data_IF_587331356883
#
_entry.id   IF_587331356883
#
_cell.length_a   1.000
_cell.length_b   1.000
_cell.length_c   1.000
_cell.angle_alpha   90.00
_cell.angle_beta   90.00
_cell.angle_gamma   90.00
#
_symmetry.space_group_name_H-M   'P 1'
#
loop_
_entity.id
_entity.type
_entity.pdbx_description
1 polymer ?
#
# COMPACT_ATOMS: atom_id res chain seq x y z
N UNK A 1 65.38 3.30 29.69
CA UNK A 1 64.40 2.57 28.56
C UNK A 1 62.70 2.58 28.94
N UNK A 2 62.25 2.91 29.81
CA UNK A 2 60.61 2.67 30.33
C UNK A 2 59.88 4.15 29.85
N UNK A 3 60.77 5.40 30.02
CA UNK A 3 60.09 6.46 29.89
C UNK A 3 59.50 6.53 28.33
N UNK A 4 60.24 5.97 27.17
CA UNK A 4 60.37 5.85 26.03
C UNK A 4 59.30 4.87 25.49
N UNK A 5 58.90 3.76 26.27
CA UNK A 5 57.84 2.84 26.30
C UNK A 5 56.56 3.37 26.60
N UNK A 6 56.28 3.80 27.89
CA UNK A 6 55.48 4.52 28.31
C UNK A 6 54.43 5.99 26.91
N UNK A 7 55.61 6.40 26.40
CA UNK A 7 55.24 7.43 25.82
C UNK A 7 54.48 7.00 24.61
N UNK A 8 55.03 6.12 23.77
CA UNK A 8 54.68 4.79 22.69
C UNK A 8 53.67 4.60 22.82
N UNK A 9 53.01 4.10 23.70
CA UNK A 9 52.45 3.34 24.35
C UNK A 9 50.59 4.19 24.78
N UNK A 10 51.04 5.72 25.17
CA UNK A 10 50.34 6.97 25.53
C UNK A 10 49.67 7.35 23.94
N UNK A 11 50.92 7.44 22.81
CA UNK A 11 50.40 7.81 21.81
C UNK A 11 49.77 7.35 20.65
N UNK A 12 49.82 6.12 21.07
CA UNK A 12 49.05 4.73 20.22
C UNK A 12 47.80 4.74 21.02
N UNK A 13 47.60 4.60 22.06
CA UNK A 13 46.17 5.14 22.44
C UNK A 13 45.14 6.12 22.35
N UNK A 14 46.20 7.61 22.20
CA UNK A 14 45.70 8.78 21.48
C UNK A 14 44.71 8.67 20.19
N UNK A 15 45.84 7.75 19.28
CA UNK A 15 45.75 7.54 18.15
C UNK A 15 44.57 6.57 17.84
N UNK A 16 44.10 5.30 18.58
CA UNK A 16 43.20 4.65 18.47
C UNK A 16 41.99 5.20 19.17
N UNK A 17 41.82 6.20 20.41
CA UNK A 17 40.95 7.22 20.61
C UNK A 17 40.41 7.68 19.58
N UNK A 18 41.49 8.52 18.80
CA UNK A 18 41.24 9.37 17.78
C UNK A 18 40.28 8.44 16.68
N UNK A 19 40.83 7.62 16.29
CA UNK A 19 39.89 6.26 14.89
C UNK A 19 39.27 6.27 15.67
N UNK A 20 38.55 5.82 17.00
CA UNK A 20 37.13 5.84 17.05
C UNK A 20 36.00 6.63 17.32
N UNK A 21 36.59 7.93 17.56
CA UNK A 21 36.37 9.08 17.31
C UNK A 21 36.08 9.60 15.93
N UNK A 22 36.60 9.26 14.55
CA UNK A 22 36.42 9.37 13.19
C UNK A 22 35.35 8.43 12.37
N UNK A 23 35.77 7.05 12.98
CA UNK A 23 34.69 6.10 12.95
C UNK A 23 33.57 6.29 13.94
N UNK A 24 32.78 7.11 13.83
CA UNK A 24 31.30 6.65 14.24
C UNK A 24 30.60 6.24 13.24
N UNK A 25 30.01 4.82 13.51
CA UNK A 25 29.03 3.98 12.60
C UNK A 25 27.88 4.71 12.29
N UNK A 26 27.33 6.07 13.14
CA UNK A 26 26.27 6.70 13.06
C UNK A 26 25.92 7.86 12.00
N UNK A 27 27.37 8.54 11.73
CA UNK A 27 27.10 9.59 10.77
C UNK A 27 26.93 9.36 9.09
N UNK A 28 27.49 8.15 8.99
CA UNK A 28 27.33 7.27 7.58
C UNK A 28 26.07 6.67 7.40
N UNK A 29 25.50 6.36 8.31
CA UNK A 29 23.97 5.94 8.27
C UNK A 29 22.74 6.93 8.09
N UNK A 30 22.91 8.00 8.96
CA UNK A 30 22.26 9.12 9.11
C UNK A 30 22.21 10.02 7.27
N UNK A 31 23.31 9.50 6.95
CA UNK A 31 23.83 10.75 5.74
C UNK A 31 23.22 9.78 4.69
N UNK A 32 23.05 8.60 4.44
CA UNK A 32 22.42 7.62 3.76
C UNK A 32 21.15 8.11 3.59
N UNK A 33 20.14 7.92 4.70
CA UNK A 33 18.86 8.30 4.92
C UNK A 33 18.42 9.49 4.63
N UNK A 34 18.91 10.46 5.00
CA UNK A 34 19.04 12.00 4.06
C UNK A 34 19.51 12.19 2.75
N UNK A 35 20.29 11.57 2.77
CA UNK A 35 20.61 11.43 1.20
C UNK A 35 19.77 10.82 0.26
N UNK A 36 19.11 9.71 0.67
CA UNK A 36 17.66 8.97 0.12
C UNK A 36 16.33 10.13 0.01
N UNK A 37 16.26 10.21 1.00
CA UNK A 37 15.35 11.55 1.16
C UNK A 37 15.22 12.60 0.16
N UNK A 38 16.42 13.07 0.13
CA UNK A 38 16.82 14.38 -0.92
C UNK A 38 16.56 14.03 -1.91
N UNK A 39 17.09 12.22 -2.91
CA UNK A 39 17.04 12.34 -4.08
C UNK A 39 15.32 12.00 -4.41
N UNK A 40 14.71 11.31 -3.68
CA UNK A 40 13.46 11.20 -3.53
C UNK A 40 12.34 12.67 -3.96
N UNK A 41 12.69 13.61 -2.69
CA UNK A 41 12.00 14.92 -2.73
C UNK A 41 12.59 15.87 -3.73
N UNK A 42 13.12 15.21 -4.60
CA UNK A 42 14.19 16.25 -6.16
C UNK A 42 13.39 15.54 -7.20
N UNK A 43 13.35 13.92 -7.10
CA UNK A 43 12.45 13.07 -8.11
C UNK A 43 11.32 13.41 -8.44
N UNK A 44 10.70 13.81 -7.17
CA UNK A 44 9.04 14.23 -7.00
C UNK A 44 8.86 15.10 -7.62
N UNK A 45 10.13 16.56 -7.33
CA UNK A 45 9.87 17.75 -8.08
C UNK A 45 10.15 17.53 -9.11
N UNK A 46 11.03 17.24 -10.03
CA UNK A 46 11.49 17.17 -10.92
C UNK A 46 10.27 16.59 -12.68
N UNK A 47 9.38 15.41 -11.87
CA UNK A 47 8.40 15.08 -12.41
C UNK A 47 7.13 15.58 -11.71
N UNK A 48 7.10 16.83 -11.27
CA UNK A 48 5.80 17.43 -10.78
C UNK A 48 4.87 16.50 -10.18
N UNK A 49 5.08 15.68 -9.12
CA UNK A 49 4.55 14.87 -8.68
C UNK A 49 3.91 15.98 -7.36
N UNK A 50 2.40 15.92 -7.16
CA UNK A 50 2.33 16.17 -6.02
C UNK A 50 1.62 15.16 -4.99
N UNK A 51 2.15 14.87 -4.34
CA UNK A 51 1.83 13.62 -2.89
C UNK A 51 2.58 13.26 -1.77
N UNK A 52 2.60 12.30 -1.79
CA UNK A 52 3.37 11.52 -0.54
C UNK A 52 3.98 10.40 -0.92
N UNK A 53 5.40 10.22 -0.90
CA UNK A 53 5.81 9.08 -1.32
C UNK A 53 6.17 8.27 0.13
N UNK A 54 5.85 6.81 0.47
CA UNK A 54 6.50 6.11 1.83
C UNK A 54 7.56 5.14 0.95
N UNK A 55 8.29 4.74 1.33
CA UNK A 55 9.45 3.84 1.28
C UNK A 55 10.38 3.31 2.53
N UNK A 56 10.79 2.05 2.15
CA UNK A 56 11.61 1.40 3.70
C UNK A 56 12.91 1.82 2.97
N UNK A 57 13.92 1.82 4.33
CA UNK A 57 15.34 2.04 4.26
C UNK A 57 15.80 0.86 4.16
N UNK A 58 16.98 0.54 4.09
CA UNK A 58 17.83 -1.04 4.21
C UNK A 58 17.66 -1.93 5.57
N UNK A 59 16.91 -1.41 6.85
CA UNK A 59 16.63 -1.43 7.95
C UNK A 59 14.82 -1.78 7.92
N UNK A 60 14.20 -1.66 6.80
CA UNK A 60 12.25 -1.26 7.38
C UNK A 60 12.05 -0.65 7.99
N UNK A 61 12.93 0.33 8.04
CA UNK A 61 12.04 1.75 8.78
C UNK A 61 11.72 2.73 7.43
N UNK A 62 10.14 3.16 7.79
CA UNK A 62 9.60 3.97 7.08
C UNK A 62 10.35 5.39 6.63
N UNK A 63 10.78 5.67 5.18
CA UNK A 63 11.41 7.26 5.15
C UNK A 63 9.86 7.90 4.36
N UNK A 64 9.05 8.82 5.08
CA UNK A 64 8.38 9.68 4.32
C UNK A 64 8.57 10.91 3.60
N UNK A 65 7.98 11.08 2.29
CA UNK A 65 8.54 12.18 1.61
C UNK A 65 7.61 12.73 1.06
N UNK A 66 7.10 14.02 0.75
CA UNK A 66 6.14 14.82 0.66
C UNK A 66 6.77 16.20 -0.92
N UNK A 67 6.39 16.37 -0.92
CA UNK A 67 6.11 17.33 -2.44
C UNK A 67 4.99 17.62 -2.52
N UNK A 68 4.71 19.66 -2.43
CA UNK A 68 4.46 20.42 -2.30
C UNK A 68 4.24 21.43 -3.21
N UNK A 69 3.61 21.29 -4.82
CA UNK A 69 3.38 22.22 -5.76
C UNK A 69 2.56 22.99 -6.29
N UNK A 70 1.82 22.91 -5.69
CA UNK A 70 -0.03 23.77 -5.90
C UNK A 70 0.33 24.83 -4.47
N UNK A 71 -0.15 26.23 -4.92
CA UNK A 71 -0.42 27.15 -4.81
C UNK A 71 -1.61 26.69 -3.55
N UNK A 72 -2.49 25.69 -4.42
CA UNK A 72 -4.23 26.05 -3.71
C UNK A 72 -4.16 24.94 -2.49
N UNK A 73 -4.30 25.46 -1.28
CA UNK A 73 -4.00 25.39 0.03
C UNK A 73 -5.11 23.73 0.04
N UNK A 74 -6.54 23.66 -0.88
CA UNK A 74 -7.04 22.73 -1.12
C UNK A 74 -6.64 21.42 -1.38
N UNK A 75 -5.60 21.35 -2.24
CA UNK A 75 -4.74 20.67 -3.14
C UNK A 75 -3.66 19.90 -2.33
N UNK A 76 -2.99 20.70 -1.35
CA UNK A 76 -2.08 20.59 -0.50
C UNK A 76 -2.15 18.90 0.22
N UNK A 77 -1.25 17.90 -0.42
CA UNK A 77 -1.06 16.61 0.44
C UNK A 77 -0.06 16.33 1.54
N UNK A 78 -0.16 16.33 2.27
CA UNK A 78 0.11 15.64 3.54
C UNK A 78 0.57 14.24 4.34
N UNK A 79 1.59 14.13 4.47
CA UNK A 79 1.64 12.37 5.01
C UNK A 79 0.31 12.02 6.17
N UNK A 80 0.00 13.17 6.72
CA UNK A 80 -0.98 12.44 8.27
C UNK A 80 -2.65 12.73 7.37
N UNK A 81 -2.27 12.54 5.89
CA UNK A 81 -3.87 12.86 5.93
C UNK A 81 -4.41 11.50 5.38
N UNK A 82 -5.38 10.98 5.22
CA UNK A 82 -6.35 9.92 4.76
C UNK A 82 -6.36 9.95 3.30
N UNK A 83 -6.08 8.88 2.93
CA UNK A 83 -6.15 8.43 1.20
C UNK A 83 -6.97 7.40 1.34
N UNK A 84 -7.54 7.60 0.20
CA UNK A 84 -8.64 6.12 -0.11
C UNK A 84 -7.50 5.38 -0.87
N UNK A 85 -7.69 3.54 -0.15
CA UNK A 85 -6.96 2.95 -0.81
C UNK A 85 -7.54 2.40 -2.34
N UNK A 86 -8.95 2.59 -3.00
CA UNK A 86 -9.32 2.46 -4.15
C UNK A 86 -9.25 0.80 -4.29
N UNK A 87 -8.71 0.01 -4.75
CA UNK A 87 -8.58 -1.38 -5.52
C UNK A 87 -8.13 -2.37 -4.91
N UNK A 88 -6.79 -1.19 -3.86
CA UNK A 88 -5.54 -2.14 -2.60
C UNK A 88 -7.01 -2.81 -1.87
N UNK A 89 -7.66 -2.56 -1.67
CA UNK A 89 -8.61 -3.19 -0.84
C UNK A 89 -9.41 -4.52 -1.45
N UNK A 90 -9.20 -4.89 -2.77
CA UNK A 90 -9.44 -6.37 -3.35
C UNK A 90 -8.57 -7.27 -2.47
N UNK A 91 -7.31 -6.80 -2.06
CA UNK A 91 -6.14 -7.64 -1.79
C UNK A 91 -6.66 -7.93 -0.26
N UNK A 92 -7.39 -7.14 0.06
CA UNK A 92 -7.76 -8.01 1.57
C UNK A 92 -8.99 -8.59 1.88
N UNK A 93 -10.18 -8.26 0.60
CA UNK A 93 -11.33 -8.89 0.57
C UNK A 93 -10.55 -10.40 -0.22
N UNK A 94 -9.85 -10.36 -1.23
CA UNK A 94 -9.26 -11.75 -1.67
C UNK A 94 -8.79 -12.68 -0.74
N UNK A 95 -8.16 -12.29 0.35
CA UNK A 95 -7.15 -12.65 1.79
C UNK A 95 -8.36 -13.20 2.23
N UNK A 96 -9.32 -12.55 2.87
CA UNK A 96 -10.44 -12.84 3.67
C UNK A 96 -11.57 -14.07 3.33
N UNK A 97 -11.65 -14.39 1.83
CA UNK A 97 -12.43 -15.06 1.14
C UNK A 97 -11.13 -16.37 0.87
N UNK A 98 -10.08 -16.51 0.73
CA UNK A 98 -9.16 -17.26 0.86
C UNK A 98 -8.89 -18.28 2.26
N UNK A 99 -9.09 -17.26 3.43
CA UNK A 99 -9.54 -17.76 4.85
C UNK A 99 -10.40 -18.60 5.03
N UNK A 100 -11.83 -18.10 4.67
CA UNK A 100 -12.78 -18.89 4.56
C UNK A 100 -13.17 -19.96 4.14
N UNK A 101 -12.11 -20.36 2.92
CA UNK A 101 -11.98 -21.29 1.97
C UNK A 101 -11.15 -22.31 2.60
N UNK A 102 -10.11 -22.16 3.31
CA UNK A 102 -9.35 -23.21 4.12
C UNK A 102 -9.87 -23.59 4.74
N UNK A 103 -10.73 -22.67 6.33
CA UNK A 103 -11.61 -23.17 7.25
C UNK A 103 -13.50 -24.41 6.68
N UNK A 104 -12.92 -24.37 5.24
CA UNK A 104 -14.23 -24.88 4.70
C UNK A 104 -15.41 -24.30 4.70
N UNK A 105 -15.87 -23.02 5.09
CA UNK A 105 -16.87 -22.06 5.53
C UNK A 105 -17.61 -21.41 4.08
N UNK A 106 -16.43 -21.62 3.22
CA UNK A 106 -16.83 -21.49 1.55
C UNK A 106 -16.16 -22.31 0.60
N UNK A 107 -16.96 -22.46 -0.49
CA UNK A 107 -16.16 -22.89 -1.33
C UNK A 107 -16.01 -22.10 -2.80
N UNK A 108 -14.66 -22.68 -3.36
CA UNK A 108 -14.62 -21.93 -4.72
C UNK A 108 -15.89 -22.23 -5.53
N UNK A 109 -16.75 -23.21 -5.95
CA UNK A 109 -17.27 -23.70 -6.59
C UNK A 109 -18.93 -22.91 -6.16
N UNK A 110 -18.85 -22.42 -4.74
CA UNK A 110 -19.83 -22.15 -4.36
C UNK A 110 -20.97 -20.96 -4.85
N UNK A 111 -22.09 -21.38 -5.01
CA UNK A 111 -22.74 -20.68 -6.12
C UNK A 111 -23.37 -19.20 -5.49
N UNK A 112 -23.68 -18.07 -5.97
CA UNK A 112 -23.85 -17.05 -5.90
C UNK A 112 -25.17 -16.47 -5.37
N UNK A 113 -25.98 -17.66 -5.93
CA UNK A 113 -27.40 -17.70 -5.45
C UNK A 113 -27.97 -18.11 -3.91
N UNK A 114 -26.63 -18.53 -3.15
CA UNK A 114 -26.65 -19.18 -1.83
C UNK A 114 -26.73 -18.31 -0.92
N UNK A 115 -26.47 -16.61 -1.60
CA UNK A 115 -25.80 -15.68 -0.91
C UNK A 115 -27.18 -14.09 -1.53
N UNK A 116 -27.06 -13.98 -2.66
CA UNK A 116 -27.87 -13.29 -3.52
C UNK A 116 -28.90 -13.90 -4.42
N UNK A 117 -29.79 -14.67 -4.00
CA UNK A 117 -30.78 -15.36 -4.99
C UNK A 117 -31.00 -14.79 -6.13
N UNK A 118 -31.22 -13.27 -5.74
CA UNK A 118 -32.41 -12.46 -6.26
C UNK A 118 -31.57 -11.68 -7.82
N UNK A 119 -30.36 -11.79 -7.63
CA UNK A 119 -28.86 -11.81 -9.01
C UNK A 119 -29.22 -12.36 -9.92
N UNK A 120 -29.64 -11.85 -10.99
CA UNK A 120 -29.81 -12.53 -12.26
C UNK A 120 -28.83 -13.32 -12.69
N UNK A 121 -28.86 -14.34 -12.99
CA UNK A 121 -27.66 -15.90 -12.95
C UNK A 121 -27.29 -16.26 -12.49
N UNK A 122 -27.13 -15.88 -10.63
CA UNK A 122 -26.69 -16.16 -9.84
C UNK A 122 -26.26 -17.39 -9.36
N UNK A 123 -27.38 -18.20 -10.11
CA UNK A 123 -26.86 -19.57 -9.59
C UNK A 123 -26.13 -20.22 -10.60
N UNK A 124 -25.72 -19.81 -11.46
CA UNK A 124 -24.62 -20.29 -12.27
C UNK A 124 -23.13 -19.51 -12.26
N UNK A 125 -23.14 -18.22 -11.30
CA UNK A 125 -22.33 -17.68 -11.30
C UNK A 125 -21.52 -18.62 -9.65
N UNK A 126 -20.10 -18.71 -9.89
CA UNK A 126 -19.43 -18.79 -8.35
C UNK A 126 -18.79 -18.15 -8.48
N UNK A 127 -17.97 -18.31 -6.63
CA UNK A 127 -17.36 -17.23 -5.97
C UNK A 127 -16.04 -17.21 -6.76
N UNK A 128 -15.36 -18.26 -7.55
CA UNK A 128 -14.50 -18.42 -8.32
C UNK A 128 -14.48 -17.35 -8.95
N UNK A 129 -15.42 -17.37 -9.57
CA UNK A 129 -15.88 -16.15 -11.15
C UNK A 129 -15.75 -14.94 -10.34
N UNK A 130 -16.20 -14.46 -9.46
CA UNK A 130 -16.29 -13.25 -8.62
C UNK A 130 -14.68 -12.92 -8.70
N UNK A 131 -14.23 -13.68 -8.11
CA UNK A 131 -12.28 -13.72 -7.24
C UNK A 131 -11.58 -13.58 -8.93
N UNK A 132 -12.07 -13.74 -10.08
CA UNK A 132 -11.47 -13.94 -11.22
C UNK A 132 -11.95 -12.53 -12.22
N UNK A 133 -12.90 -11.84 -11.64
CA UNK A 133 -13.39 -11.37 -12.83
C UNK A 133 -14.13 -11.78 -13.52
N UNK A 134 -14.58 -13.17 -13.90
CA UNK A 134 -15.30 -13.88 -14.87
C UNK A 134 -16.73 -13.73 -14.56
N UNK A 135 -17.21 -13.44 -14.20
CA UNK A 135 -18.88 -13.63 -13.74
C UNK A 135 -19.76 -13.30 -14.47
N UNK A 136 -19.30 -12.44 -15.61
CA UNK A 136 -20.13 -11.68 -16.49
C UNK A 136 -21.15 -10.86 -15.85
N UNK A 137 -21.29 -10.40 -14.34
CA UNK A 137 -21.34 -9.15 -13.48
C UNK A 137 -21.00 -7.68 -14.46
N UNK A 138 -22.24 -7.11 -14.68
CA UNK A 138 -21.99 -5.81 -14.76
C UNK A 138 -23.14 -5.02 -14.30
N UNK A 139 -21.98 -3.98 -13.64
CA UNK A 139 -22.55 -2.82 -12.78
C UNK A 139 -22.32 -1.33 -13.45
N UNK A 140 -22.90 -0.84 -14.02
CA UNK A 140 -23.06 0.49 -15.12
C UNK A 140 -23.77 1.86 -14.14
N UNK A 141 -24.59 1.26 -13.50
CA UNK A 141 -25.19 2.18 -12.40
C UNK A 141 -24.50 3.34 -11.50
N UNK A 142 -23.95 4.07 -11.22
CA UNK A 142 -23.65 5.68 -10.22
C UNK A 142 -24.99 5.91 -9.55
N UNK A 143 -24.84 6.02 -8.17
CA UNK A 143 -26.03 6.54 -7.52
C UNK A 143 -25.69 7.95 -8.08
N UNK A 144 -26.89 9.05 -7.54
CA UNK A 144 -26.71 10.14 -7.92
C UNK A 144 -26.53 11.32 -6.79
N UNK A 145 -26.50 10.64 -5.87
CA UNK A 145 -26.12 10.77 -4.27
C UNK A 145 -25.42 9.97 -3.29
N UNK A 146 -24.56 10.33 -2.58
CA UNK A 146 -23.53 9.40 -1.81
C UNK A 146 -24.70 8.56 -0.70
N UNK A 147 -24.01 7.30 -0.87
CA UNK A 147 -25.15 6.21 -0.25
C UNK A 147 -24.66 5.97 1.62
N UNK A 148 -25.44 6.09 2.31
CA UNK A 148 -25.18 6.87 3.82
C UNK A 148 -24.62 5.28 4.01
N UNK A 149 -24.98 4.25 4.30
CA UNK A 149 -24.44 3.22 4.97
C UNK A 149 -24.05 2.07 4.00
N UNK A 150 -23.08 1.11 4.50
CA UNK A 150 -22.99 -0.13 3.83
C UNK A 150 -24.26 -1.34 2.50
N UNK A 151 -25.60 -0.81 3.68
CA UNK A 151 -26.92 -1.79 3.72
C UNK A 151 -26.86 -1.13 2.37
N UNK A 152 -27.50 0.21 2.15
CA UNK A 152 -28.07 0.96 1.04
C UNK A 152 -26.89 1.15 0.36
N UNK A 153 -25.33 0.61 0.37
CA UNK A 153 -24.38 -0.20 -1.44
C UNK A 153 -25.10 -0.94 -1.54
N UNK A 154 -24.66 -2.25 -0.97
CA UNK A 154 -25.15 -3.41 -0.92
C UNK A 154 -26.52 -3.71 -2.06
N UNK A 155 -27.50 -3.11 -1.46
CA UNK A 155 -28.72 -2.95 -1.91
C UNK A 155 -29.06 -2.48 -2.98
N UNK A 156 -27.83 -0.89 -3.48
CA UNK A 156 -27.98 -0.10 -4.15
C UNK A 156 -27.23 -1.20 -5.71
N UNK A 157 -26.22 -1.72 -5.55
CA UNK A 157 -25.26 -2.78 -6.49
C UNK A 157 -26.70 -4.04 -7.13
N UNK A 158 -27.01 -4.46 -5.73
CA UNK A 158 -27.62 -5.72 -5.97
C UNK A 158 -29.21 -4.77 -7.17
N UNK A 159 -29.60 -4.20 -6.93
CA UNK A 159 -31.07 -4.30 -7.39
C UNK A 159 -30.33 -3.07 -9.12
N UNK A 160 -29.03 -3.17 -9.20
CA UNK A 160 -28.80 -2.63 -10.56
C UNK A 160 -27.43 -3.60 -11.36
N UNK A 161 -27.50 -4.82 -10.87
CA UNK A 161 -26.42 -5.42 -11.56
C UNK A 161 -27.21 -6.42 -12.72
N UNK A 162 -26.76 -6.12 -13.67
CA UNK A 162 -27.28 -6.98 -14.78
C UNK A 162 -26.00 -8.41 -15.04
N UNK A 163 -26.61 -9.02 -16.14
CA UNK A 163 -25.89 -10.63 -16.23
C UNK A 163 -25.26 -10.08 -17.70
N UNK A 164 -24.61 -9.68 -17.77
CA UNK A 164 -24.25 -9.56 -19.50
C UNK A 164 -23.11 -10.94 -19.87
N UNK A 165 -23.97 -11.61 -20.35
CA UNK A 165 -22.92 -13.46 -20.40
C UNK A 165 -21.95 -13.16 -21.85
N UNK A 166 -22.17 -12.35 -22.57
CA UNK A 166 -21.38 -11.99 -23.57
C UNK A 166 -19.65 -10.98 -23.39
N UNK A 167 -19.61 -9.99 -22.15
CA UNK A 167 -18.31 -10.26 -21.62
C UNK A 167 -18.00 -11.04 -20.89
N UNK A 168 -17.52 -12.04 -21.16
CA UNK A 168 -16.46 -12.81 -20.35
C UNK A 168 -15.22 -12.22 -21.43
N UNK A 169 -14.01 -11.76 -20.72
CA UNK A 169 -13.19 -11.36 -20.58
C UNK A 169 -12.21 -12.35 -20.85
N UNK A 170 -12.09 -12.82 -22.38
CA UNK A 170 -11.14 -13.98 -22.62
C UNK A 170 -9.65 -12.98 -22.33
N UNK A 171 -9.01 -13.65 -21.30
CA UNK A 171 -7.39 -12.59 -21.04
C UNK A 171 -6.99 -14.16 -21.54
#
# INVERSE_FOLDING_TARGET
MHKKRALSIFLALCAFAIFLFIVQPGDKLDNGIKNQKEQLHDYMKFHHINGVMLINDKKGQPIVVQNKETTDSSQIVNANQLFPIASLQKIMTGTAIYQLQQEKLLGWNTSLSNYYPQVSGSKDITIRELMNHTSGLVNNARPSSPLKNQKEQIAYMLNHMENDHLHTWDY
#
